data_IF_973157056934
#
_entry.id   IF_973157056934
#
_cell.length_a   1.000
_cell.length_b   1.000
_cell.length_c   1.000
_cell.angle_alpha   90.00
_cell.angle_beta   90.00
_cell.angle_gamma   90.00
#
_symmetry.space_group_name_H-M   'P 1'
#
loop_
_entity.id
_entity.type
_entity.pdbx_description
1 polymer ?
#
# COMPACT_ATOMS: atom_id res chain seq x y z
N UNK A 1 -34.61 21.87 -36.68
CA UNK A 1 -35.58 22.60 -35.92
C UNK A 1 -36.98 22.61 -36.45
N UNK A 2 -37.01 22.77 -38.14
CA UNK A 2 -38.24 22.93 -38.35
C UNK A 2 -39.01 21.26 -38.27
N UNK A 3 -38.33 20.68 -38.54
CA UNK A 3 -38.93 19.82 -38.39
C UNK A 3 -39.24 18.78 -36.85
N UNK A 4 -38.46 18.83 -35.92
CA UNK A 4 -39.27 19.17 -34.56
C UNK A 4 -39.84 20.34 -34.20
N UNK A 5 -40.34 21.14 -34.84
CA UNK A 5 -41.70 22.30 -34.40
C UNK A 5 -42.89 21.44 -35.03
N UNK A 6 -42.46 20.36 -35.94
CA UNK A 6 -43.80 20.17 -36.65
C UNK A 6 -44.51 18.33 -35.89
N UNK A 7 -43.54 18.01 -34.76
CA UNK A 7 -43.74 16.85 -34.52
C UNK A 7 -43.99 16.78 -32.71
N UNK A 8 -43.45 17.92 -32.07
CA UNK A 8 -44.03 18.40 -30.45
C UNK A 8 -44.68 19.26 -30.37
N UNK A 9 -45.39 19.16 -29.35
CA UNK A 9 -45.77 20.59 -28.93
C UNK A 9 -44.99 21.32 -28.36
N UNK A 10 -45.55 22.42 -27.44
CA UNK A 10 -44.72 23.93 -27.28
C UNK A 10 -44.71 23.32 -25.67
N UNK A 11 -44.81 22.27 -25.31
CA UNK A 11 -44.80 21.47 -23.94
C UNK A 11 -43.24 20.62 -24.67
N UNK A 12 -43.58 20.02 -25.07
CA UNK A 12 -42.46 18.82 -25.62
C UNK A 12 -41.12 19.37 -26.06
N UNK A 13 -41.40 20.77 -26.98
CA UNK A 13 -39.98 21.63 -27.19
C UNK A 13 -39.36 22.52 -25.73
N UNK A 14 -40.01 22.88 -25.20
CA UNK A 14 -39.70 23.08 -23.43
C UNK A 14 -39.18 22.14 -23.00
N UNK A 15 -39.86 20.94 -22.84
CA UNK A 15 -39.06 19.95 -22.08
C UNK A 15 -37.16 19.50 -22.40
N UNK A 16 -37.46 19.41 -24.12
CA UNK A 16 -36.46 19.23 -24.84
C UNK A 16 -35.00 20.10 -24.28
N UNK A 17 -35.29 21.29 -24.37
CA UNK A 17 -34.24 22.49 -24.07
C UNK A 17 -33.97 22.45 -22.84
N UNK A 18 -35.36 22.28 -22.31
CA UNK A 18 -34.87 22.59 -20.37
C UNK A 18 -34.16 21.35 -19.79
N UNK A 19 -34.05 20.18 -20.38
CA UNK A 19 -33.55 18.92 -19.82
C UNK A 19 -32.01 19.17 -20.18
N UNK A 20 -31.67 19.68 -21.24
CA UNK A 20 -30.26 19.95 -22.17
C UNK A 20 -29.29 21.06 -21.20
N UNK A 21 -30.29 22.07 -20.75
CA UNK A 21 -30.03 23.52 -20.17
C UNK A 21 -29.81 23.12 -18.41
N UNK A 22 -30.11 22.04 -17.93
CA UNK A 22 -30.02 21.81 -16.28
C UNK A 22 -28.80 20.70 -16.93
N UNK A 23 -28.68 19.60 -17.74
CA UNK A 23 -27.24 18.88 -17.60
C UNK A 23 -26.25 19.67 -17.67
N UNK A 24 -26.23 20.89 -18.93
CA UNK A 24 -25.41 21.66 -18.56
C UNK A 24 -24.56 22.49 -17.43
N UNK A 25 -25.62 22.67 -16.77
CA UNK A 25 -25.68 23.50 -15.63
C UNK A 25 -25.47 23.07 -14.54
N UNK A 26 -25.53 21.40 -14.56
CA UNK A 26 -24.87 20.44 -13.59
C UNK A 26 -23.05 20.09 -14.11
N UNK A 27 -23.14 19.74 -15.33
CA UNK A 27 -21.96 19.51 -15.68
C UNK A 27 -20.78 20.94 -15.59
N UNK A 28 -21.22 22.07 -15.29
CA UNK A 28 -20.42 23.51 -15.29
C UNK A 28 -20.40 23.61 -13.66
N UNK A 29 -21.43 23.54 -12.83
CA UNK A 29 -21.01 23.53 -11.38
C UNK A 29 -19.99 22.15 -10.93
N UNK A 30 -19.87 20.49 -11.62
CA UNK A 30 -19.39 19.68 -11.02
C UNK A 30 -17.97 19.97 -11.43
N UNK A 31 -17.90 20.94 -13.07
CA UNK A 31 -16.62 21.30 -13.57
C UNK A 31 -15.74 22.24 -12.52
N UNK A 32 -16.57 23.29 -12.54
CA UNK A 32 -16.34 23.96 -11.15
C UNK A 32 -15.14 23.63 -9.75
N UNK A 33 -16.10 22.66 -9.17
CA UNK A 33 -15.73 21.64 -8.06
C UNK A 33 -14.15 21.03 -8.72
N UNK A 34 -14.15 20.47 -9.88
CA UNK A 34 -13.34 19.50 -10.00
C UNK A 34 -12.06 20.82 -10.50
N UNK A 35 -11.96 21.72 -10.88
CA UNK A 35 -11.01 22.38 -11.41
C UNK A 35 -10.19 23.47 -10.30
N UNK A 36 -11.10 23.93 -9.58
CA UNK A 36 -10.98 24.54 -8.11
C UNK A 36 -10.35 23.41 -6.98
N UNK A 37 -10.75 22.39 -7.37
CA UNK A 37 -10.21 21.38 -6.39
C UNK A 37 -8.38 20.59 -6.91
N UNK A 38 -8.66 20.43 -8.34
CA UNK A 38 -7.44 19.97 -9.01
C UNK A 38 -6.06 21.27 -9.64
N UNK A 39 -6.94 22.55 -9.32
CA UNK A 39 -5.89 23.92 -9.46
C UNK A 39 -5.12 23.86 -10.01
N UNK A 40 -5.17 23.24 -11.53
CA UNK A 40 -4.25 23.33 -12.62
C UNK A 40 -3.42 24.76 -13.04
N UNK A 41 -2.23 24.63 -13.52
CA UNK A 41 -1.33 26.04 -13.30
C UNK A 41 -2.30 27.22 -14.85
N UNK A 42 -2.75 26.19 -15.36
CA UNK A 42 -3.14 27.47 -16.99
C UNK A 42 -4.96 27.68 -16.55
N UNK A 43 -5.89 27.21 -15.30
CA UNK A 43 -6.52 27.62 -14.32
C UNK A 43 -6.61 28.59 -13.07
N UNK A 44 -6.27 30.37 -14.10
CA UNK A 44 -6.27 31.04 -13.25
C UNK A 44 -7.58 32.17 -13.08
N UNK A 45 -9.03 31.73 -12.97
CA UNK A 45 -10.08 32.31 -12.75
C UNK A 45 -10.19 33.53 -12.06
N UNK A 46 -10.28 34.98 -12.85
CA UNK A 46 -10.76 36.02 -12.81
C UNK A 46 -11.77 36.20 -11.98
N UNK A 47 -12.46 35.18 -11.52
CA UNK A 47 -13.90 34.94 -10.67
C UNK A 47 -13.96 34.47 -9.31
N UNK A 48 -13.91 34.88 -7.93
CA UNK A 48 -13.99 33.80 -7.07
C UNK A 48 -15.36 33.99 -6.69
N UNK A 49 -15.96 32.23 -6.36
CA UNK A 49 -17.44 31.53 -6.30
C UNK A 49 -17.45 31.91 -4.71
N UNK A 50 -18.46 32.96 -4.36
CA UNK A 50 -18.65 33.03 -3.29
C UNK A 50 -19.29 31.71 -2.50
N UNK A 51 -19.02 31.14 -1.07
CA UNK A 51 -19.37 30.09 -0.57
C UNK A 51 -19.05 28.72 -1.41
N UNK A 52 -17.99 28.85 -2.20
CA UNK A 52 -17.02 27.49 -2.89
C UNK A 52 -16.83 26.86 -1.44
N UNK A 53 -16.94 25.61 -1.16
CA UNK A 53 -17.44 24.79 -2.67
C UNK A 53 -18.62 24.04 -2.41
N UNK A 54 -19.87 25.13 -1.45
CA UNK A 54 -21.38 24.35 -1.13
C UNK A 54 -22.14 25.07 -2.10
N UNK A 55 -21.69 26.27 -2.63
CA UNK A 55 -22.73 26.70 -3.56
C UNK A 55 -22.89 26.03 -4.82
N UNK A 56 -21.54 25.77 -5.67
CA UNK A 56 -21.39 24.55 -6.83
C UNK A 56 -22.33 23.28 -6.16
N UNK A 57 -21.46 22.84 -4.69
CA UNK A 57 -22.10 21.55 -5.32
C UNK A 57 -23.97 21.51 -4.87
N UNK A 58 -24.45 22.58 -4.03
CA UNK A 58 -25.83 22.87 -4.16
C UNK A 58 -26.34 22.68 -5.69
N UNK A 59 -26.11 23.60 -6.40
CA UNK A 59 -26.16 23.53 -7.87
C UNK A 59 -26.23 22.08 -8.16
N UNK A 60 -25.31 21.80 -8.28
CA UNK A 60 -25.10 19.96 -9.05
C UNK A 60 -26.08 19.14 -8.34
N UNK A 61 -26.56 19.30 -7.17
CA UNK A 61 -26.93 18.44 -6.11
C UNK A 61 -28.99 18.89 -6.84
N UNK A 62 -29.05 20.08 -6.48
CA UNK A 62 -30.15 20.65 -6.91
C UNK A 62 -30.88 19.95 -8.69
N UNK A 63 -30.19 20.03 -9.67
CA UNK A 63 -29.92 19.63 -11.17
C UNK A 63 -30.32 18.03 -10.86
N UNK A 64 -29.33 17.43 -9.73
CA UNK A 64 -29.79 15.98 -10.08
C UNK A 64 -31.49 15.34 -9.17
N UNK A 65 -31.54 16.45 -8.54
CA UNK A 65 -33.32 16.10 -7.86
C UNK A 65 -34.05 16.61 -8.72
N UNK A 66 -33.81 17.92 -9.87
CA UNK A 66 -34.75 18.50 -10.40
C UNK A 66 -35.10 17.38 -11.57
N UNK A 67 -34.01 16.82 -12.70
CA UNK A 67 -33.94 16.20 -13.58
C UNK A 67 -35.10 14.76 -13.81
N UNK A 68 -35.11 14.08 -12.88
CA UNK A 68 -36.50 13.27 -12.94
C UNK A 68 -37.66 13.48 -12.77
N UNK A 69 -37.95 14.74 -12.15
CA UNK A 69 -39.18 15.58 -12.35
C UNK A 69 -39.62 15.94 -13.61
N UNK A 70 -38.69 16.33 -14.55
CA UNK A 70 -38.95 16.82 -16.12
C UNK A 70 -39.90 15.52 -17.31
N UNK A 71 -39.76 14.66 -16.63
CA UNK A 71 -40.42 13.59 -17.47
C UNK A 71 -39.63 12.76 -18.68
N UNK A 72 -40.13 11.50 -18.69
CA UNK A 72 -39.73 10.32 -19.70
C UNK A 72 -38.87 10.93 -20.88
N UNK A 73 -39.43 12.09 -21.39
CA UNK A 73 -39.18 12.31 -22.96
C UNK A 73 -37.55 13.07 -22.86
N UNK A 74 -37.24 13.85 -21.61
CA UNK A 74 -36.42 14.33 -21.76
C UNK A 74 -35.23 13.97 -20.99
N UNK A 75 -35.06 12.71 -20.61
CA UNK A 75 -34.03 11.75 -20.47
C UNK A 75 -33.98 11.03 -21.93
N UNK A 76 -35.11 10.35 -22.72
CA UNK A 76 -34.24 9.82 -23.45
C UNK A 76 -33.78 11.17 -24.77
N UNK A 77 -34.46 11.83 -25.15
CA UNK A 77 -33.20 13.75 -25.51
C UNK A 77 -32.45 13.20 -24.85
N UNK A 78 -31.80 13.54 -23.32
CA UNK A 78 -30.30 13.73 -22.97
C UNK A 78 -29.80 12.49 -23.68
N UNK A 79 -29.92 11.35 -23.54
CA UNK A 79 -29.50 9.65 -23.68
C UNK A 79 -29.12 9.86 -25.45
N UNK A 80 -30.04 10.64 -26.33
CA UNK A 80 -30.22 10.55 -27.66
C UNK A 80 -29.00 11.50 -28.04
N UNK A 81 -29.34 13.27 -27.17
CA UNK A 81 -27.72 14.17 -27.36
C UNK A 81 -26.25 13.29 -26.73
N UNK A 82 -26.10 12.68 -25.78
CA UNK A 82 -25.51 11.93 -25.32
C UNK A 82 -25.14 10.96 -26.10
N UNK A 83 -25.89 10.07 -26.65
CA UNK A 83 -25.19 9.01 -27.85
C UNK A 83 -24.80 9.88 -29.35
N UNK A 84 -25.37 11.10 -29.45
CA UNK A 84 -25.02 11.73 -30.77
C UNK A 84 -23.91 12.56 -31.08
N UNK A 85 -23.47 12.96 -29.73
CA UNK A 85 -22.23 13.44 -29.40
C UNK A 85 -20.61 12.76 -28.94
N UNK A 86 -21.53 11.20 -28.57
CA UNK A 86 -20.05 10.18 -28.36
C UNK A 86 -20.24 10.05 -29.74
N UNK A 87 -20.82 9.69 -30.84
CA UNK A 87 -20.79 8.64 -32.19
C UNK A 87 -20.25 9.77 -32.74
N UNK A 88 -20.58 11.51 -32.60
CA UNK A 88 -20.25 12.48 -33.42
C UNK A 88 -18.53 12.43 -33.21
N UNK A 89 -18.55 12.74 -31.55
CA UNK A 89 -16.71 12.51 -31.16
C UNK A 89 -16.29 11.23 -31.40
N UNK A 90 -16.61 9.87 -31.61
CA UNK A 90 -16.32 8.84 -32.15
C UNK A 90 -16.33 8.73 -33.53
N UNK A 91 -17.05 9.29 -34.63
CA UNK A 91 -17.03 9.76 -35.93
C UNK A 91 -15.49 10.26 -36.12
N UNK A 92 -16.11 11.78 -35.66
CA UNK A 92 -14.25 12.36 -35.99
C UNK A 92 -13.16 12.07 -35.69
N UNK A 93 -13.00 11.20 -34.49
CA UNK A 93 -11.97 10.47 -33.80
C UNK A 93 -11.18 9.39 -35.23
N UNK A 94 -12.41 8.42 -35.90
CA UNK A 94 -12.43 7.73 -36.75
C UNK A 94 -11.75 8.75 -38.41
N UNK A 95 -11.88 9.96 -38.60
CA UNK A 95 -12.18 10.27 -39.68
C UNK A 95 -10.71 11.14 -39.62
N UNK A 96 -10.54 11.86 -38.35
CA UNK A 96 -8.79 12.48 -38.17
C UNK A 96 -8.18 10.95 -37.70
N UNK A 97 -7.97 9.96 -37.46
CA UNK A 97 -7.68 8.39 -38.02
C UNK A 97 -7.33 7.96 -39.05
N UNK A 98 -8.17 8.51 -40.17
CA UNK A 98 -8.40 8.33 -41.79
C UNK A 98 -7.21 9.26 -42.07
N UNK A 99 -7.34 10.79 -41.68
CA UNK A 99 -6.19 11.67 -42.25
C UNK A 99 -5.05 11.69 -42.02
N UNK A 100 -4.21 11.07 -41.00
CA UNK A 100 -2.58 10.38 -41.25
C UNK A 100 -2.56 11.87 -39.94
N UNK A 101 -3.03 12.65 -39.49
CA UNK A 101 -2.49 13.29 -38.02
C UNK A 101 -3.51 12.82 -36.70
N UNK A 102 -2.33 11.56 -36.02
CA UNK A 102 -3.05 11.05 -34.87
C UNK A 102 -2.87 12.20 -33.86
N UNK A 103 -4.20 13.27 -33.72
CA UNK A 103 -4.42 13.64 -32.68
C UNK A 103 -4.82 12.86 -31.38
N UNK A 104 -3.37 12.42 -30.56
CA UNK A 104 -3.64 11.49 -29.62
C UNK A 104 -3.20 12.86 -28.49
N UNK A 105 -4.98 12.98 -27.89
CA UNK A 105 -4.54 14.24 -26.69
C UNK A 105 -3.12 13.36 -26.03
N UNK A 106 -2.39 14.77 -25.53
CA UNK A 106 -0.96 14.57 -25.29
C UNK A 106 -1.40 13.96 -23.66
N UNK A 107 -2.62 14.38 -23.38
CA UNK A 107 -2.65 13.32 -21.84
C UNK A 107 -4.70 13.58 -21.57
N UNK A 108 -4.94 11.84 -21.77
CA UNK A 108 -5.87 11.83 -20.83
C UNK A 108 -5.94 12.48 -19.58
N UNK A 109 -7.62 12.34 -19.44
CA UNK A 109 -8.01 12.68 -17.78
C UNK A 109 -7.75 11.54 -17.34
N UNK A 110 -7.31 10.63 -17.13
CA UNK A 110 -6.80 9.23 -16.63
C UNK A 110 -5.57 9.82 -16.17
N UNK A 111 -4.55 9.89 -17.34
CA UNK A 111 -3.09 9.75 -17.01
C UNK A 111 -2.68 11.70 -15.97
N UNK A 112 -4.15 12.98 -16.44
CA UNK A 112 -3.44 13.55 -15.46
C UNK A 112 -3.85 13.29 -13.63
N UNK A 113 -5.17 12.28 -13.74
CA UNK A 113 -5.47 11.94 -12.35
C UNK A 113 -4.39 10.94 -11.87
N UNK A 114 -3.50 10.07 -12.66
CA UNK A 114 -2.35 9.49 -12.38
C UNK A 114 -1.16 10.38 -11.91
N UNK A 115 -0.82 11.46 -12.30
CA UNK A 115 0.04 12.09 -12.38
C UNK A 115 0.08 13.09 -11.44
N UNK A 116 -1.34 13.12 -10.68
CA UNK A 116 -1.18 13.95 -9.25
C UNK A 116 -1.23 12.86 -8.23
N UNK A 117 -1.51 11.57 -8.64
CA UNK A 117 -1.08 10.69 -7.60
C UNK A 117 -0.34 10.20 -7.57
N UNK A 118 0.84 10.04 -8.64
CA UNK A 118 2.35 10.42 -8.39
C UNK A 118 3.10 11.01 -8.16
N UNK A 119 2.59 12.34 -8.00
CA UNK A 119 2.82 13.73 -7.01
C UNK A 119 2.83 13.27 -5.77
N UNK A 120 1.90 13.05 -5.12
CA UNK A 120 1.31 12.66 -4.02
C UNK A 120 2.21 11.89 -3.29
N UNK A 121 2.61 10.67 -4.31
CA UNK A 121 3.46 9.40 -3.79
C UNK A 121 4.54 9.68 -3.28
N UNK A 122 5.57 10.94 -3.91
CA UNK A 122 6.71 11.00 -3.99
C UNK A 122 6.68 12.22 -2.47
N UNK A 123 5.64 13.18 -2.48
CA UNK A 123 5.64 13.45 -0.96
C UNK A 123 5.20 12.88 0.40
N UNK A 124 4.78 11.74 0.08
CA UNK A 124 3.98 10.85 1.06
C UNK A 124 5.45 9.91 1.11
N UNK A 125 6.34 9.19 0.29
CA UNK A 125 7.49 8.71 0.34
C UNK A 125 8.47 9.57 0.86
N UNK A 126 8.48 10.62 0.39
CA UNK A 126 9.60 11.98 0.76
C UNK A 126 9.44 12.28 2.41
N UNK A 127 8.44 12.47 3.04
CA UNK A 127 7.98 12.32 4.04
C UNK A 127 8.43 11.48 5.34
N UNK A 128 8.41 9.90 4.33
CA UNK A 128 8.32 8.60 5.42
C UNK A 128 9.75 8.61 5.38
N UNK A 129 10.68 8.79 4.29
CA UNK A 129 12.23 8.19 4.03
C UNK A 129 13.05 9.74 4.78
N UNK A 130 12.30 11.10 4.70
CA UNK A 130 12.91 12.08 5.42
C UNK A 130 12.43 11.93 6.91
N UNK A 131 11.37 11.45 7.37
CA UNK A 131 10.56 11.23 8.79
C UNK A 131 10.78 9.94 9.93
N UNK A 132 12.60 9.52 8.96
CA UNK A 132 13.28 8.96 9.98
C UNK A 132 14.56 9.50 10.18
N UNK A 133 14.30 11.22 9.92
CA UNK A 133 14.54 12.36 10.37
C UNK A 133 14.27 13.29 10.70
N UNK A 134 13.18 14.07 11.10
CA UNK A 134 13.02 15.24 11.64
C UNK A 134 11.90 14.99 12.48
N UNK A 135 10.76 16.15 13.43
CA UNK A 135 12.07 16.86 14.49
C UNK A 135 11.58 16.44 15.33
N UNK A 136 12.29 16.82 16.71
CA UNK A 136 12.50 17.03 17.94
C UNK A 136 11.21 18.14 18.29
N UNK A 137 10.08 17.55 18.48
CA UNK A 137 9.32 18.67 20.02
C UNK A 137 9.77 19.34 20.33
N UNK A 138 10.34 20.34 20.03
CA UNK A 138 11.38 21.65 21.36
C UNK A 138 10.78 21.65 22.60
N UNK A 139 11.26 19.82 23.33
CA UNK A 139 11.10 20.01 25.08
C UNK A 139 12.31 21.04 25.27
N UNK A 140 11.81 21.82 25.92
CA UNK A 140 12.33 22.70 27.01
C UNK A 140 12.99 22.19 28.11
N UNK A 141 14.14 22.60 28.33
CA UNK A 141 14.47 22.05 29.40
C UNK A 141 14.72 20.87 30.11
N UNK A 142 15.84 19.67 30.29
CA UNK A 142 15.94 19.06 30.80
C UNK A 142 15.38 17.76 30.93
N UNK A 143 15.86 16.90 30.07
CA UNK A 143 14.99 15.10 29.98
C UNK A 143 15.87 14.41 30.01
N UNK A 144 16.01 13.85 30.49
CA UNK A 144 16.91 12.45 30.77
C UNK A 144 17.21 11.45 29.37
N UNK A 145 18.27 10.62 29.12
CA UNK A 145 18.16 10.08 27.77
C UNK A 145 17.58 8.62 28.06
N UNK A 146 16.45 8.35 28.59
CA UNK A 146 15.60 7.65 28.69
C UNK A 146 14.56 7.66 27.52
N UNK A 147 13.66 8.55 26.78
CA UNK A 147 12.69 8.74 26.03
C UNK A 147 13.15 8.20 24.23
N UNK A 148 14.55 7.98 24.39
CA UNK A 148 14.94 7.00 22.94
C UNK A 148 14.17 5.92 23.10
N UNK A 149 13.62 5.20 24.25
CA UNK A 149 13.02 3.71 24.53
C UNK A 149 11.75 3.63 23.21
N UNK A 150 11.90 2.83 22.30
CA UNK A 150 10.05 2.32 21.88
C UNK A 150 10.70 1.86 20.28
N UNK A 151 11.65 2.43 19.54
CA UNK A 151 11.07 1.49 18.44
C UNK A 151 11.98 -0.01 18.35
N UNK A 152 10.93 -0.92 17.52
CA UNK A 152 11.40 -2.30 17.88
C UNK A 152 11.10 -2.90 16.30
N UNK A 153 12.31 -4.06 15.36
CA UNK A 153 11.85 -4.24 14.84
C UNK A 153 11.50 -5.79 15.16
N UNK A 154 10.15 -6.56 14.91
CA UNK A 154 9.76 -7.85 15.37
C UNK A 154 9.84 -8.81 14.27
N UNK A 155 10.75 -9.98 14.22
CA UNK A 155 10.75 -11.07 13.65
C UNK A 155 10.22 -12.12 14.13
N UNK A 156 9.50 -12.69 13.46
CA UNK A 156 8.48 -14.44 14.00
C UNK A 156 10.16 -15.45 13.15
N UNK A 157 10.59 -16.34 14.06
CA UNK A 157 11.63 -17.46 13.95
C UNK A 157 10.58 -18.51 14.26
N UNK A 158 11.75 -19.84 13.08
CA UNK A 158 11.31 -21.29 13.15
C UNK A 158 12.27 -21.80 13.51
N UNK A 159 12.48 -23.16 14.71
CA UNK A 159 13.44 -23.83 15.14
C UNK A 159 14.11 -24.64 13.15
N UNK A 160 13.14 -24.91 12.38
CA UNK A 160 13.34 -25.93 11.15
C UNK A 160 12.86 -25.12 9.85
N UNK A 161 13.96 -23.55 9.82
CA UNK A 161 13.70 -22.84 8.64
C UNK A 161 15.22 -22.12 8.34
N UNK A 162 14.89 -21.29 6.82
CA UNK A 162 16.26 -20.71 6.97
C UNK A 162 16.67 -18.92 7.86
N UNK A 163 16.59 -18.86 8.78
CA UNK A 163 16.92 -17.76 9.77
C UNK A 163 18.06 -17.50 9.21
N UNK A 164 19.03 -17.31 8.77
CA UNK A 164 19.56 -16.69 8.05
C UNK A 164 19.64 -15.54 7.14
N UNK A 165 18.76 -15.52 6.32
CA UNK A 165 18.27 -14.27 5.18
C UNK A 165 17.41 -14.23 5.96
N UNK A 166 16.77 -14.36 6.79
CA UNK A 166 15.58 -13.71 7.48
C UNK A 166 16.28 -12.87 8.56
N UNK A 167 17.34 -13.12 9.07
CA UNK A 167 18.02 -12.39 10.05
C UNK A 167 18.62 -11.31 9.40
N UNK A 168 19.38 -11.60 8.25
CA UNK A 168 19.81 -10.16 7.31
C UNK A 168 18.69 -9.22 6.86
N UNK A 169 17.45 -9.50 7.00
CA UNK A 169 16.45 -8.74 6.74
C UNK A 169 15.96 -8.10 7.77
N UNK A 170 16.16 -8.52 8.99
CA UNK A 170 16.02 -8.19 10.45
C UNK A 170 17.01 -7.33 11.00
N UNK A 171 18.03 -7.43 10.35
CA UNK A 171 19.44 -6.69 10.70
C UNK A 171 19.40 -5.62 10.25
N UNK A 172 19.00 -5.73 8.92
CA UNK A 172 18.92 -4.46 7.56
C UNK A 172 17.81 -3.50 8.05
N UNK A 173 16.60 -3.95 8.85
CA UNK A 173 15.81 -2.99 9.40
C UNK A 173 16.56 -2.29 10.55
N UNK A 174 17.06 -3.45 11.42
CA UNK A 174 17.44 -3.17 12.45
C UNK A 174 18.25 -1.83 12.71
N UNK A 175 19.27 -1.58 11.67
CA UNK A 175 20.32 -0.91 11.65
C UNK A 175 19.69 0.04 11.10
N UNK A 176 18.55 0.09 10.06
CA UNK A 176 18.08 1.13 9.41
C UNK A 176 17.29 2.04 10.31
N UNK A 177 16.63 1.30 11.28
CA UNK A 177 15.97 2.23 11.84
C UNK A 177 16.32 2.59 13.69
N UNK A 178 17.89 1.97 13.50
CA UNK A 178 18.70 2.40 15.11
C UNK A 178 17.75 1.45 16.23
N UNK A 179 17.27 0.38 15.66
CA UNK A 179 16.28 -0.55 16.87
C UNK A 179 17.31 -1.69 16.99
N UNK A 180 16.65 -2.55 17.87
CA UNK A 180 16.95 -3.92 18.80
C UNK A 180 15.41 -4.64 17.96
N UNK A 181 15.95 -6.40 17.74
CA UNK A 181 15.17 -6.93 16.81
C UNK A 181 14.51 -7.94 18.05
N UNK A 182 13.64 -8.33 18.28
CA UNK A 182 12.42 -9.00 19.27
C UNK A 182 12.32 -10.11 18.38
N UNK A 183 12.98 -11.24 18.56
CA UNK A 183 12.88 -12.65 17.90
C UNK A 183 11.73 -13.43 18.81
N UNK A 184 10.19 -13.91 17.58
CA UNK A 184 9.43 -14.19 18.35
C UNK A 184 9.01 -15.59 17.96
N UNK A 185 9.14 -16.06 18.94
CA UNK A 185 9.28 -17.87 18.39
C UNK A 185 8.21 -18.43 19.51
N UNK A 186 6.99 -19.09 18.33
CA UNK A 186 5.63 -19.73 18.68
C UNK A 186 5.61 -20.46 19.13
N UNK A 187 5.23 -21.67 20.01
CA UNK A 187 5.09 -22.93 19.94
C UNK A 187 3.74 -23.14 20.19
N UNK A 188 2.52 -23.75 19.16
CA UNK A 188 1.20 -24.12 19.58
C UNK A 188 1.14 -24.91 19.95
N UNK A 189 -0.01 -25.00 20.66
CA UNK A 189 -0.25 -25.85 22.06
C UNK A 189 -1.79 -26.00 21.72
N UNK A 190 -2.04 -27.33 21.18
CA UNK A 190 -3.79 -28.01 21.26
C UNK A 190 -4.13 -28.16 21.89
N UNK A 191 -5.67 -27.51 21.93
CA UNK A 191 -6.27 -27.23 22.72
C UNK A 191 -6.23 -27.94 24.42
N UNK A 192 -6.45 -29.44 23.39
CA UNK A 192 -6.35 -30.87 24.83
C UNK A 192 -5.21 -31.28 25.65
N UNK A 193 -4.42 -30.32 25.32
CA UNK A 193 -3.03 -30.13 26.02
C UNK A 193 -3.15 -29.36 27.17
N UNK A 194 -2.87 -29.24 28.72
CA UNK A 194 -2.37 -28.45 29.50
C UNK A 194 -0.96 -27.62 28.80
N UNK A 195 -1.24 -26.24 29.32
CA UNK A 195 0.00 -24.87 28.65
C UNK A 195 1.02 -25.37 29.32
N UNK A 196 1.44 -26.13 30.38
CA UNK A 196 2.01 -25.81 31.48
C UNK A 196 2.95 -26.97 31.16
N UNK A 197 2.74 -28.18 30.06
CA UNK A 197 3.23 -29.02 29.66
C UNK A 197 4.40 -28.44 29.35
N UNK A 198 5.72 -29.08 29.42
CA UNK A 198 7.31 -28.44 28.63
C UNK A 198 7.02 -29.07 27.38
N UNK A 199 7.23 -28.00 26.77
CA UNK A 199 7.68 -27.91 25.24
C UNK A 199 9.00 -27.64 25.53
N UNK A 200 9.91 -27.89 24.38
CA UNK A 200 11.33 -28.40 23.85
C UNK A 200 10.98 -26.40 23.77
N UNK A 201 11.98 -26.04 24.55
CA UNK A 201 12.73 -24.42 24.39
C UNK A 201 13.30 -24.38 23.04
N UNK A 202 13.75 -23.54 22.34
CA UNK A 202 14.79 -23.37 21.63
C UNK A 202 16.35 -23.53 22.09
N UNK A 203 17.10 -24.63 21.34
CA UNK A 203 18.34 -24.76 22.45
C UNK A 203 19.02 -23.80 23.19
N UNK A 204 19.63 -23.55 23.73
CA UNK A 204 20.82 -22.63 24.03
C UNK A 204 21.49 -22.36 22.78
N UNK A 205 22.23 -23.28 22.55
CA UNK A 205 23.40 -23.23 21.25
C UNK A 205 22.97 -22.35 20.58
N UNK A 206 21.86 -22.94 19.72
CA UNK A 206 21.05 -22.09 18.79
C UNK A 206 20.54 -20.70 18.77
N UNK A 207 19.77 -20.16 20.12
CA UNK A 207 19.74 -19.24 20.61
C UNK A 207 21.36 -18.40 20.02
N UNK A 208 22.51 -18.80 21.35
CA UNK A 208 23.46 -17.82 20.94
C UNK A 208 24.51 -18.12 19.54
N UNK A 209 24.31 -18.47 18.83
CA UNK A 209 24.43 -18.73 17.81
C UNK A 209 23.59 -17.71 16.62
N UNK A 210 22.38 -17.61 17.38
CA UNK A 210 22.00 -15.83 15.97
C UNK A 210 21.92 -14.97 17.11
N UNK A 211 22.19 -14.86 18.01
CA UNK A 211 22.95 -13.59 18.95
C UNK A 211 24.21 -13.41 18.57
N UNK A 212 25.10 -14.16 18.42
CA UNK A 212 26.52 -14.15 17.66
C UNK A 212 26.65 -13.66 16.64
N UNK A 213 25.68 -13.95 15.39
CA UNK A 213 25.37 -13.31 13.98
C UNK A 213 24.66 -11.70 14.12
N UNK A 214 23.50 -11.80 14.97
CA UNK A 214 23.37 -10.10 14.92
C UNK A 214 24.08 -9.06 15.24
N UNK A 215 25.41 -9.77 16.40
CA UNK A 215 26.02 -8.87 17.14
C UNK A 215 27.35 -8.62 16.23
N UNK A 216 27.66 -9.76 15.20
CA UNK A 216 28.00 -9.24 14.15
C UNK A 216 28.23 -8.25 13.35
N UNK A 217 26.45 -7.75 13.51
CA UNK A 217 26.48 -6.88 12.80
C UNK A 217 26.03 -5.51 13.56
N UNK A 218 26.18 -5.98 14.83
CA UNK A 218 25.76 -4.47 15.69
C UNK A 218 24.16 -4.27 16.00
N UNK A 219 23.64 -5.50 15.55
CA UNK A 219 22.19 -5.54 16.09
C UNK A 219 21.70 -6.20 17.06
N UNK A 220 21.49 -5.46 18.18
CA UNK A 220 20.96 -6.38 19.67
C UNK A 220 19.63 -7.26 19.22
N UNK A 221 19.81 -8.59 19.21
CA UNK A 221 18.93 -9.58 19.31
C UNK A 221 18.04 -10.44 20.67
N UNK A 222 16.95 -9.91 20.52
CA UNK A 222 16.02 -10.20 22.26
C UNK A 222 15.24 -11.43 21.75
N UNK A 223 14.87 -13.00 22.38
CA UNK A 223 14.07 -13.81 22.09
C UNK A 223 13.19 -13.72 23.33
N UNK A 224 11.94 -14.28 22.52
CA UNK A 224 10.65 -14.50 23.28
C UNK A 224 9.83 -15.50 22.57
N UNK A 225 10.67 -16.95 23.82
CA UNK A 225 9.56 -17.77 23.31
C UNK A 225 8.33 -17.87 24.22
N UNK A 226 6.72 -17.73 22.69
CA UNK A 226 5.23 -17.75 23.39
C UNK A 226 4.95 -19.40 23.11
N UNK A 227 4.11 -19.60 24.31
CA UNK A 227 3.66 -20.82 23.96
C UNK A 227 1.80 -20.63 23.79
N UNK A 228 1.12 -20.85 22.21
CA UNK A 228 -0.01 -20.40 22.51
C UNK A 228 -0.74 -21.12 21.89
N UNK A 229 -1.95 -20.99 21.43
CA UNK A 229 -3.13 -21.91 20.91
C UNK A 229 -3.44 -21.06 19.42
N UNK A 230 -3.26 -19.74 18.99
CA UNK A 230 -3.42 -18.89 17.91
C UNK A 230 -2.05 -18.25 18.15
N UNK A 231 -1.06 -18.29 16.99
CA UNK A 231 -0.05 -17.75 16.04
C UNK A 231 0.47 -16.76 16.06
N UNK A 232 -1.06 -16.42 15.15
CA UNK A 232 -1.53 -15.09 14.76
C UNK A 232 -1.80 -14.08 15.96
N UNK A 233 -2.30 -14.55 17.26
CA UNK A 233 -2.89 -13.21 17.96
C UNK A 233 -1.51 -13.15 18.97
N UNK A 234 -0.65 -14.67 19.46
CA UNK A 234 0.71 -14.53 19.94
C UNK A 234 1.56 -13.36 20.00
N UNK A 235 1.65 -13.30 17.78
CA UNK A 235 2.66 -12.51 17.23
C UNK A 235 2.26 -10.97 17.45
N UNK A 236 0.86 -10.99 17.41
CA UNK A 236 0.02 -9.57 17.46
C UNK A 236 0.42 -8.95 18.80
N UNK A 237 -0.05 -10.03 19.65
CA UNK A 237 0.06 -9.29 21.23
C UNK A 237 1.40 -8.88 21.66
N UNK A 238 2.33 -8.87 20.83
CA UNK A 238 3.73 -8.21 21.06
C UNK A 238 4.34 -6.89 19.70
N UNK A 239 3.19 -7.28 19.14
CA UNK A 239 3.39 -5.80 17.75
C UNK A 239 2.57 -4.93 18.64
N UNK A 240 3.27 -3.62 19.32
CA UNK A 240 2.75 -2.73 19.58
C UNK A 240 3.13 -1.29 18.68
N UNK A 241 2.59 -0.26 19.21
CA UNK A 241 2.23 1.31 18.49
C UNK A 241 4.39 1.60 17.68
N UNK A 242 4.88 1.49 18.53
CA UNK A 242 6.52 1.40 18.38
C UNK A 242 7.17 0.39 17.63
N UNK A 243 6.74 -0.82 17.35
CA UNK A 243 7.13 -1.78 16.41
C UNK A 243 6.82 -1.04 14.73
N UNK A 244 7.93 -0.90 14.58
CA UNK A 244 8.44 -0.48 13.09
C UNK A 244 7.95 -1.32 11.91
N UNK A 245 8.29 -2.15 12.17
CA UNK A 245 8.02 -3.69 11.16
C UNK A 245 7.79 -4.96 11.77
N UNK A 246 7.03 -5.94 11.45
CA UNK A 246 6.83 -6.78 11.71
C UNK A 246 7.71 -7.94 10.43
N UNK A 247 8.51 -8.53 10.43
CA UNK A 247 8.52 -9.84 9.79
C UNK A 247 8.55 -11.18 9.58
N UNK A 248 7.90 -11.49 9.01
CA UNK A 248 7.20 -13.01 9.07
C UNK A 248 7.89 -13.73 7.57
N UNK A 249 8.06 -15.44 7.89
CA UNK A 249 8.70 -16.30 6.81
C UNK A 249 7.53 -16.72 6.06
N UNK A 250 7.25 -17.16 5.24
CA UNK A 250 6.91 -17.80 4.12
C UNK A 250 6.98 -18.95 4.23
N UNK A 251 6.34 -19.93 4.92
CA UNK A 251 6.40 -21.60 5.30
C UNK A 251 5.70 -21.53 4.18
N UNK A 252 6.60 -23.11 3.75
CA UNK A 252 6.44 -23.98 2.22
C UNK A 252 5.27 -24.19 2.04
N UNK A 253 4.43 -24.68 3.03
CA UNK A 253 2.83 -25.16 2.83
C UNK A 253 2.01 -24.74 2.52
N UNK A 254 2.32 -23.15 2.45
CA UNK A 254 1.17 -22.17 1.84
C UNK A 254 1.68 -21.70 0.47
N UNK A 255 0.57 -22.15 -0.23
CA UNK A 255 0.06 -21.04 -1.38
C UNK A 255 -0.98 -19.91 -1.53
N UNK A 256 -0.38 -18.83 -1.86
CA UNK A 256 -1.15 -17.37 -1.94
C UNK A 256 -2.50 -17.45 -1.60
N UNK A 257 -2.75 -18.57 -2.72
CA UNK A 257 -4.62 -18.93 -3.36
C UNK A 257 -5.34 -19.51 -1.92
N UNK A 258 -3.88 -20.07 -1.23
CA UNK A 258 -4.83 -20.33 0.35
C UNK A 258 -4.11 -19.58 1.32
N UNK A 259 -3.92 -18.41 1.27
CA UNK A 259 -3.63 -17.28 2.38
C UNK A 259 -5.01 -17.42 3.40
N UNK A 260 -6.37 -17.80 2.46
CA UNK A 260 -7.41 -17.47 3.05
C UNK A 260 -7.52 -18.17 4.41
N UNK A 261 -7.41 -17.60 5.65
CA UNK A 261 -7.95 -18.27 6.99
C UNK A 261 -6.19 -18.65 7.37
N UNK A 262 -5.07 -18.81 6.97
CA UNK A 262 -3.54 -18.63 7.59
C UNK A 262 -3.38 -17.55 8.69
N UNK A 263 -2.45 -18.23 9.21
CA UNK A 263 -2.16 -17.08 10.41
C UNK A 263 -1.43 -15.59 9.83
N UNK A 264 -0.60 -15.99 9.02
CA UNK A 264 -0.20 -14.82 8.41
C UNK A 264 -1.12 -13.93 7.35
N UNK A 265 -1.93 -14.46 7.20
CA UNK A 265 -3.55 -13.27 6.54
C UNK A 265 -4.29 -12.86 7.62
N UNK A 266 -4.09 -13.61 8.73
CA UNK A 266 -4.89 -12.93 10.12
C UNK A 266 -4.08 -11.93 10.46
N UNK A 267 -2.59 -11.93 10.49
CA UNK A 267 -1.63 -10.80 10.40
C UNK A 267 -1.65 -9.32 9.59
N UNK A 268 -1.83 -10.02 8.61
CA UNK A 268 -1.97 -8.95 7.46
C UNK A 268 -2.95 -8.22 7.32
N UNK A 269 -4.43 -8.37 8.02
CA UNK A 269 -5.38 -8.21 7.93
C UNK A 269 -5.47 -7.27 9.59
N UNK A 270 -4.89 -7.71 10.69
CA UNK A 270 -4.93 -7.10 11.61
C UNK A 270 -4.12 -6.42 12.14
N UNK A 271 -2.87 -6.48 11.50
CA UNK A 271 -1.52 -5.88 12.49
C UNK A 271 -1.71 -4.08 12.50
N UNK A 272 -1.44 -3.69 13.06
CA UNK A 272 -1.27 -2.56 13.56
C UNK A 272 -0.20 -1.92 13.16
N UNK A 273 0.89 -2.70 12.48
CA UNK A 273 2.28 -1.99 12.29
C UNK A 273 2.61 -2.59 10.94
N UNK A 274 3.73 -2.10 10.06
CA UNK A 274 4.08 -2.51 8.78
C UNK A 274 4.34 -4.18 8.73
N UNK A 275 4.44 -4.75 7.68
CA UNK A 275 4.05 -6.36 7.65
C UNK A 275 5.25 -6.52 6.79
N UNK A 276 6.32 -7.18 6.47
CA UNK A 276 6.89 -7.49 5.53
C UNK A 276 6.67 -9.33 5.61
N UNK A 277 7.00 -9.97 4.59
CA UNK A 277 6.44 -11.68 4.72
C UNK A 277 7.52 -11.82 3.30
N UNK A 278 8.39 -12.92 3.84
CA UNK A 278 9.93 -13.50 3.06
C UNK A 278 9.22 -14.49 2.57
N UNK A 279 9.43 -14.67 1.02
CA UNK A 279 9.19 -16.28 1.05
C UNK A 279 10.59 -16.63 0.07
N UNK A 280 11.08 -17.01 1.18
CA UNK A 280 12.43 -17.66 0.52
C UNK A 280 12.35 -18.62 -0.42
N UNK A 281 13.62 -18.18 -1.65
CA UNK A 281 13.68 -19.61 -2.67
C UNK A 281 15.16 -20.04 -2.52
N UNK A 282 15.68 -20.06 -1.37
CA UNK A 282 17.28 -20.88 -1.58
C UNK A 282 18.60 -20.06 -2.13
N UNK A 283 18.35 -18.55 -1.93
CA UNK A 283 19.46 -17.72 -2.18
C UNK A 283 20.33 -18.00 -0.94
N UNK A 284 21.42 -17.62 -0.85
CA UNK A 284 22.79 -17.71 0.12
C UNK A 284 23.00 -15.86 0.55
N UNK A 285 23.01 -15.16 -0.35
CA UNK A 285 22.92 -13.82 -0.35
C UNK A 285 21.83 -13.14 -1.03
N UNK A 286 21.72 -11.78 -0.61
CA UNK A 286 20.88 -11.16 -1.59
C UNK A 286 22.04 -9.95 -2.18
N UNK A 287 22.65 -10.62 -3.67
CA UNK A 287 23.55 -9.24 -3.87
C UNK A 287 23.10 -8.61 -5.19
N UNK A 288 21.69 -9.24 -5.67
CA UNK A 288 20.95 -8.07 -6.67
C UNK A 288 19.36 -7.97 -6.06
N UNK A 289 18.84 -7.08 -6.00
CA UNK A 289 17.53 -6.85 -5.45
C UNK A 289 16.62 -6.02 -6.27
N UNK A 290 15.69 -6.62 -6.99
CA UNK A 290 14.65 -5.61 -7.76
C UNK A 290 13.46 -5.59 -6.60
N UNK A 291 13.13 -4.13 -7.07
CA UNK A 291 11.81 -3.23 -6.66
C UNK A 291 10.92 -3.03 -7.78
N UNK A 292 9.77 -3.96 -8.01
CA UNK A 292 8.41 -3.20 -8.85
C UNK A 292 7.79 -2.93 -8.31
N UNK A 293 7.51 -1.98 -8.81
CA UNK A 293 6.49 -0.38 -7.99
C UNK A 293 5.41 -0.44 -9.30
N UNK A 294 4.29 -0.42 -8.88
CA UNK A 294 3.07 0.42 -9.36
C UNK A 294 2.62 1.45 -9.70
N UNK A 295 4.10 2.41 -9.03
CA UNK A 295 3.91 3.79 -8.93
C UNK A 295 2.83 4.61 -7.73
N UNK A 296 2.22 3.83 -7.19
CA UNK A 296 1.66 4.20 -6.05
C UNK A 296 1.82 4.53 -4.73
N UNK A 297 1.19 6.16 -4.45
CA UNK A 297 1.61 7.29 -3.53
C UNK A 297 1.09 6.32 -1.77
N UNK A 298 1.20 5.41 -2.08
CA UNK A 298 0.85 4.28 -0.73
C UNK A 298 2.14 3.15 -0.51
N UNK A 299 3.03 3.13 -1.57
CA UNK A 299 3.89 1.71 -1.78
C UNK A 299 5.22 2.51 -1.37
N UNK A 300 5.41 3.03 -0.38
CA UNK A 300 6.67 3.79 0.24
C UNK A 300 7.90 2.61 1.30
N UNK A 301 6.98 1.55 1.59
CA UNK A 301 7.66 0.58 2.11
C UNK A 301 8.63 -0.25 1.34
N UNK A 302 7.93 -0.54 0.53
CA UNK A 302 8.74 -1.48 -0.47
C UNK A 302 10.19 -1.10 -0.76
N UNK A 303 10.50 0.50 -1.06
CA UNK A 303 11.62 1.04 -1.61
C UNK A 303 12.67 1.41 -0.59
N UNK A 304 12.17 2.17 0.74
CA UNK A 304 12.42 1.90 2.16
C UNK A 304 13.26 0.75 2.47
N UNK A 305 12.26 -0.79 2.38
CA UNK A 305 12.61 -1.81 2.77
C UNK A 305 14.31 -2.86 2.19
N UNK A 306 13.68 -2.18 0.46
CA UNK A 306 15.10 -2.75 -0.48
C UNK A 306 16.34 -1.57 -0.37
N UNK A 307 16.03 -0.80 -0.17
CA UNK A 307 17.28 0.19 -0.05
C UNK A 307 17.71 -0.30 1.02
N UNK A 308 16.89 -0.36 2.67
CA UNK A 308 17.74 -1.06 4.00
C UNK A 308 18.36 -2.26 3.76
N UNK A 309 17.95 -3.10 3.08
CA UNK A 309 19.03 -4.40 2.36
C UNK A 309 19.66 -3.53 1.47
N UNK A 310 19.75 -2.95 0.30
CA UNK A 310 21.00 -2.88 -0.02
C UNK A 310 21.84 -2.26 0.77
N UNK A 311 21.67 -0.93 1.15
CA UNK A 311 23.12 -0.39 1.79
C UNK A 311 23.49 -1.26 2.89
N UNK A 312 22.82 -2.20 3.63
CA UNK A 312 23.12 -3.61 4.66
C UNK A 312 24.02 -4.64 4.27
N UNK A 313 23.58 -5.10 2.56
CA UNK A 313 24.13 -6.15 2.27
C UNK A 313 25.50 -6.08 1.13
N UNK A 314 25.42 -4.58 0.91
CA UNK A 314 26.16 -4.28 -0.48
C UNK A 314 25.47 -4.66 -2.04
N UNK A 315 24.23 -5.05 -1.94
CA UNK A 315 23.65 -5.42 -3.13
C UNK A 315 23.15 -4.13 -3.99
N UNK A 316 23.51 -4.80 -5.27
CA UNK A 316 22.33 -3.38 -6.20
C UNK A 316 21.02 -3.44 -6.53
N UNK A 317 20.90 -2.70 -6.50
CA UNK A 317 19.24 -2.14 -6.66
C UNK A 317 19.05 -2.66 -7.87
N UNK A 318 17.55 -2.62 -8.00
CA UNK A 318 16.94 -2.40 -9.08
C UNK A 318 15.58 -2.03 -9.56
N UNK A 319 14.60 -0.87 -9.82
CA UNK A 319 13.62 -0.54 -9.85
C UNK A 319 12.99 -0.76 -11.10
N UNK A 320 12.05 -1.70 -11.31
CA UNK A 320 11.22 -1.55 -12.46
C UNK A 320 9.70 -1.20 -12.32
N UNK A 321 9.33 -0.54 -13.24
CA UNK A 321 7.65 -0.39 -13.72
C UNK A 321 7.26 -1.14 -14.79
N UNK A 322 6.07 -2.03 -14.51
CA UNK A 322 5.65 -2.60 -15.98
C UNK A 322 4.31 -1.39 -16.50
N UNK A 323 4.59 -1.34 -17.68
CA UNK A 323 3.62 -0.36 -18.61
C UNK A 323 2.80 -1.47 -19.64
N UNK A 324 1.50 -0.80 -20.17
CA UNK A 324 0.86 -1.30 -21.40
C UNK A 324 1.69 -1.51 -22.71
N UNK A 325 1.12 -2.56 -22.87
CA UNK A 325 2.38 -2.16 -24.49
C UNK A 325 1.87 -1.15 -25.76
N UNK A 326 0.59 -0.64 -25.55
CA UNK A 326 0.34 0.67 -25.56
C UNK A 326 0.54 2.23 -25.30
N UNK A 327 1.07 2.38 -24.06
CA UNK A 327 1.91 3.31 -23.51
C UNK A 327 2.34 4.31 -24.36
N UNK A 328 1.98 5.36 -24.24
CA UNK A 328 1.87 6.83 -24.80
C UNK A 328 3.36 6.94 -24.44
N UNK A 329 4.28 7.58 -25.60
CA UNK A 329 5.79 7.74 -24.83
C UNK A 329 6.31 8.72 -23.61
N UNK A 330 4.69 9.85 -23.62
CA UNK A 330 4.80 10.40 -22.35
C UNK A 330 4.43 9.67 -21.09
N UNK A 331 3.47 8.80 -21.11
CA UNK A 331 3.68 7.86 -20.06
C UNK A 331 4.92 7.13 -19.63
N UNK A 332 5.77 6.98 -20.77
CA UNK A 332 6.60 5.99 -20.22
C UNK A 332 8.02 7.59 -19.75
N UNK A 333 7.63 8.70 -20.53
CA UNK A 333 8.16 9.42 -19.45
C UNK A 333 8.50 9.90 -17.95
N UNK A 334 7.44 9.97 -18.04
CA UNK A 334 6.58 9.81 -17.00
C UNK A 334 7.23 9.34 -15.98
N UNK A 335 7.44 7.67 -16.14
CA UNK A 335 7.09 6.14 -14.99
C UNK A 335 8.60 6.54 -15.02
N UNK A 336 9.63 6.47 -16.40
CA UNK A 336 10.76 7.01 -16.00
C UNK A 336 11.29 8.14 -14.88
N UNK A 337 10.53 9.51 -15.22
CA UNK A 337 10.69 10.48 -14.12
C UNK A 337 10.92 9.75 -12.90
N UNK A 338 8.99 8.91 -12.72
CA UNK A 338 8.75 8.33 -11.46
C UNK A 338 9.89 7.52 -10.72
N UNK A 339 10.80 6.52 -11.77
CA UNK A 339 12.05 5.68 -11.12
C UNK A 339 13.20 6.52 -10.61
N UNK A 340 13.26 7.90 -11.54
CA UNK A 340 14.50 8.55 -11.13
C UNK A 340 14.44 9.21 -9.93
N UNK A 341 13.00 10.13 -9.63
CA UNK A 341 12.77 10.66 -8.24
C UNK A 341 12.75 9.86 -7.13
N UNK A 342 12.52 8.02 -7.20
CA UNK A 342 12.66 7.34 -6.27
C UNK A 342 14.19 6.82 -6.15
N UNK A 343 14.68 6.76 -6.91
CA UNK A 343 16.28 6.72 -7.02
C UNK A 343 16.99 7.92 -6.25
N UNK A 344 16.60 9.11 -6.43
CA UNK A 344 17.01 10.15 -5.72
C UNK A 344 16.79 10.08 -4.01
N UNK A 345 15.66 9.39 -3.57
CA UNK A 345 15.26 9.34 -2.62
C UNK A 345 15.85 8.19 -1.79
N UNK A 346 16.51 7.10 -2.32
CA UNK A 346 17.47 6.29 -1.46
C UNK A 346 19.01 6.48 -1.35
N UNK A 347 19.51 5.27 -0.52
CA UNK A 347 20.99 5.79 -0.54
C UNK A 347 22.06 4.78 -1.24
N UNK A 348 21.15 4.18 -1.74
CA UNK A 348 22.06 3.44 -2.73
C UNK A 348 21.29 3.81 -4.26
N UNK A 349 22.00 3.93 -5.50
CA UNK A 349 21.88 3.62 -6.46
C UNK A 349 21.27 2.88 -7.56
N UNK A 350 20.09 3.54 -8.13
CA UNK A 350 19.39 1.91 -8.66
C UNK A 350 19.32 1.99 -10.00
N UNK A 351 19.49 0.62 -10.63
CA UNK A 351 18.95 0.58 -12.29
C UNK A 351 18.00 0.66 -12.31
N UNK A 352 17.27 1.47 -13.40
CA UNK A 352 15.80 1.53 -13.72
C UNK A 352 15.47 0.92 -14.77
N UNK A 353 14.02 0.17 -14.66
CA UNK A 353 13.76 -0.82 -15.71
C UNK A 353 12.70 -0.47 -15.91
N UNK A 354 12.60 -0.40 -17.21
CA UNK A 354 10.65 -0.04 -17.87
C UNK A 354 10.93 -1.38 -18.99
N UNK A 355 9.30 -2.03 -18.19
CA UNK A 355 9.04 -2.91 -19.34
C UNK A 355 7.54 -2.83 -20.13
N UNK A 356 7.48 -3.23 -20.84
CA UNK A 356 6.02 -3.05 -21.89
C UNK A 356 5.56 -4.51 -21.68
N UNK A 357 4.51 -4.59 -21.27
CA UNK A 357 3.43 -6.20 -21.48
C UNK A 357 2.37 -6.03 -20.56
N UNK A 358 1.64 -6.54 -21.60
CA UNK A 358 -0.54 -6.97 -20.63
C UNK A 358 0.08 -7.72 -19.09
N UNK A 359 0.33 -8.49 -19.33
CA UNK A 359 0.81 -9.70 -17.94
C UNK A 359 2.34 -8.82 -17.17
N UNK A 360 1.65 -7.88 -16.10
CA UNK A 360 2.50 -7.49 -15.36
C UNK A 360 3.47 -8.54 -14.60
N UNK A 361 2.92 -9.51 -14.05
CA UNK A 361 3.75 -10.47 -12.83
C UNK A 361 4.07 -10.97 -13.97
N UNK A 362 4.08 -11.59 -14.67
CA UNK A 362 5.22 -12.39 -15.88
C UNK A 362 5.91 -11.19 -16.11
N UNK A 363 5.82 -10.34 -16.72
CA UNK A 363 7.41 -8.95 -16.99
C UNK A 363 8.27 -9.16 -15.06
N UNK A 364 7.28 -9.51 -13.85
CA UNK A 364 8.29 -9.05 -13.19
C UNK A 364 9.36 -10.37 -12.78
N UNK A 365 8.23 -11.19 -12.52
CA UNK A 365 8.93 -12.93 -12.81
C UNK A 365 10.26 -13.14 -13.94
N UNK A 366 10.05 -12.82 -15.18
CA UNK A 366 11.16 -12.51 -16.40
C UNK A 366 12.40 -11.59 -15.62
N UNK A 367 12.40 -10.54 -15.40
CA UNK A 367 13.06 -9.70 -15.06
C UNK A 367 14.24 -10.00 -13.40
N UNK A 368 12.94 -10.51 -12.76
CA UNK A 368 13.07 -11.17 -11.38
C UNK A 368 14.24 -12.19 -11.79
N UNK A 369 13.95 -13.50 -12.83
CA UNK A 369 15.16 -14.22 -12.78
C UNK A 369 16.74 -13.95 -12.40
N UNK A 370 16.79 -12.98 -12.95
CA UNK A 370 18.07 -12.06 -12.78
C UNK A 370 18.92 -11.79 -11.18
N UNK A 371 17.57 -11.77 -10.55
CA UNK A 371 17.60 -11.18 -8.99
C UNK A 371 17.36 -12.02 -7.65
N UNK A 372 18.10 -11.80 -6.64
CA UNK A 372 18.26 -12.85 -5.28
C UNK A 372 16.80 -12.71 -4.74
N UNK A 373 16.49 -11.29 -4.79
CA UNK A 373 15.39 -10.29 -4.24
C UNK A 373 14.29 -9.83 -4.67
N UNK A 374 12.91 -10.32 -4.91
CA UNK A 374 11.96 -9.51 -5.03
C UNK A 374 11.30 -8.81 -4.26
N UNK A 375 11.38 -7.68 -4.40
CA UNK A 375 10.61 -6.75 -3.43
C UNK A 375 9.39 -5.84 -4.07
N UNK A 376 7.75 -6.04 -3.56
CA UNK A 376 6.75 -5.65 -3.49
C UNK A 376 5.67 -5.77 -3.10
N UNK A 377 5.11 -3.74 -3.52
CA UNK A 377 4.30 -3.30 -2.45
C UNK A 377 3.24 -4.07 -2.31
N UNK A 378 2.43 -3.84 -1.26
CA UNK A 378 0.90 -3.96 -1.34
C UNK A 378 -0.05 -3.28 -2.20
N UNK A 379 0.33 -2.95 -3.76
CA UNK A 379 -0.46 -2.33 -4.37
C UNK A 379 -2.14 -2.37 -4.42
N UNK A 380 -2.60 -1.66 -3.62
CA UNK A 380 -4.20 -1.38 -3.40
C UNK A 380 -4.56 -1.38 -4.82
N UNK A 381 -4.91 -1.78 -6.09
CA UNK A 381 -5.67 -1.51 -7.02
C UNK A 381 -7.07 -1.48 -6.26
N UNK A 382 -8.14 -0.34 -5.59
CA UNK A 382 -9.10 -0.15 -4.87
C UNK A 382 -10.21 -0.89 -6.16
N UNK A 383 -9.97 -1.75 -6.39
CA UNK A 383 -11.15 -2.56 -7.87
C UNK A 383 -12.34 -2.49 -6.61
N UNK A 384 -13.15 -2.56 -7.23
CA UNK A 384 -14.94 -2.75 -6.08
C UNK A 384 -14.92 -3.88 -5.54
N UNK A 385 -14.26 -4.98 -6.02
CA UNK A 385 -14.03 -6.60 -5.08
C UNK A 385 -13.25 -6.26 -4.01
N UNK A 386 -12.61 -5.22 -3.82
CA UNK A 386 -11.97 -5.41 -2.68
C UNK A 386 -13.04 -5.13 -1.37
N UNK A 387 -13.78 -4.82 -1.58
CA UNK A 387 -14.69 -4.31 -0.88
C UNK A 387 -15.48 -5.82 -0.26
N UNK A 388 -15.61 -7.17 -0.97
CA UNK A 388 -15.31 -8.63 -0.60
C UNK A 388 -15.11 -9.45 0.14
N UNK A 389 -13.36 -8.50 0.36
CA UNK A 389 -12.45 -9.26 1.52
C UNK A 389 -11.92 -10.37 1.36
N UNK A 390 -12.04 -10.44 -0.09
CA UNK A 390 -11.28 -11.86 -1.20
C UNK A 390 -9.62 -11.90 -0.92
N UNK A 391 -9.34 -10.78 -1.14
CA UNK A 391 -7.33 -10.61 -1.47
C UNK A 391 -7.08 -9.94 -0.39
N UNK A 392 -6.15 -10.16 0.48
CA UNK A 392 -5.06 -9.28 1.32
C UNK A 392 -4.17 -8.38 0.58
N UNK A 393 -3.19 -9.77 -0.05
CA UNK A 393 -2.49 -9.42 -1.30
C UNK A 393 -3.03 -9.41 -2.39
N UNK A 394 -2.53 -8.62 -3.07
CA UNK A 394 -3.03 -8.03 -4.82
C UNK A 394 -2.68 -9.14 -5.35
N UNK A 395 -3.06 -9.80 -6.56
CA UNK A 395 -2.89 -10.74 -7.70
C UNK A 395 -1.30 -10.78 -7.92
N UNK A 396 -0.88 -9.58 -8.62
CA UNK A 396 0.04 -9.22 -8.97
C UNK A 396 1.03 -9.97 -7.87
N UNK A 397 1.40 -9.57 -6.81
CA UNK A 397 2.16 -10.12 -5.78
C UNK A 397 2.32 -11.66 -5.39
N UNK A 398 0.76 -11.85 -5.61
CA UNK A 398 0.58 -13.28 -5.90
C UNK A 398 1.47 -14.46 -6.45
N UNK A 399 0.86 -14.04 -7.59
CA UNK A 399 1.77 -14.73 -9.21
C UNK A 399 3.12 -14.89 -9.02
N UNK A 400 3.59 -13.52 -8.55
CA UNK A 400 4.72 -13.39 -8.51
C UNK A 400 5.77 -14.05 -7.52
N UNK A 401 5.17 -13.86 -6.24
CA UNK A 401 5.51 -14.66 -5.29
C UNK A 401 5.39 -16.42 -5.05
N UNK A 402 4.41 -17.10 -6.39
CA UNK A 402 4.27 -18.17 -6.74
C UNK A 402 4.70 -18.69 -8.05
N UNK A 403 5.21 -17.89 -8.67
CA UNK A 403 6.33 -18.16 -10.22
C UNK A 403 7.72 -17.66 -10.23
N UNK A 404 7.97 -17.20 -9.39
CA UNK A 404 9.56 -16.76 -9.51
C UNK A 404 10.38 -17.17 -8.24
N UNK A 405 11.42 -17.30 -9.33
CA UNK A 405 12.58 -17.94 -9.31
C UNK A 405 13.40 -17.54 -7.67
N UNK A 406 13.51 -16.23 -8.14
CA UNK A 406 14.30 -15.24 -6.87
C UNK A 406 13.14 -15.04 -5.55
N UNK A 407 14.21 -14.43 -4.20
CA UNK A 407 12.92 -14.84 -3.02
C UNK A 407 12.31 -13.61 -2.96
N UNK A 408 10.95 -13.61 -2.60
CA UNK A 408 10.27 -12.46 -2.77
C UNK A 408 9.79 -11.89 -1.25
N UNK A 409 10.37 -10.42 -1.33
CA UNK A 409 9.49 -9.77 0.02
C UNK A 409 7.87 -9.04 -0.36
N UNK A 410 6.58 -9.63 0.27
CA UNK A 410 5.81 -8.75 0.38
C UNK A 410 5.91 -7.49 1.56
N UNK A 411 5.49 -6.28 1.07
CA UNK A 411 5.58 -5.46 1.92
C UNK A 411 4.06 -5.03 2.20
N UNK A 412 3.18 -4.85 3.74
CA UNK A 412 2.23 -4.14 3.66
C UNK A 412 2.31 -3.17 4.91
N UNK A 413 1.75 -1.54 4.46
CA UNK A 413 1.54 -0.52 5.35
C UNK A 413 -0.14 -0.41 5.84
N UNK A 414 0.31 -0.61 7.04
CA UNK A 414 -1.60 -0.58 7.43
C UNK A 414 -1.98 1.37 7.80
N UNK A 415 -0.87 2.00 7.42
CA UNK A 415 -1.10 3.38 8.29
C UNK A 415 -2.01 4.15 6.14
N UNK A 416 -1.68 3.54 5.71
CA UNK A 416 -2.68 3.35 4.17
C UNK A 416 -3.94 3.15 4.68
N UNK A 417 -4.42 2.06 4.95
CA UNK A 417 -5.51 1.23 5.19
C UNK A 417 -6.51 2.20 6.11
N UNK A 418 -5.83 2.60 6.98
CA UNK A 418 -6.71 3.77 8.13
C UNK A 418 -6.91 5.30 7.30
N UNK A 419 -5.52 6.02 6.83
CA UNK A 419 -6.50 7.13 6.29
C UNK A 419 -7.31 7.12 5.23
N UNK A 420 -7.49 6.35 4.72
CA UNK A 420 -8.59 5.85 3.39
C UNK A 420 -9.75 6.06 4.25
N UNK A 421 -10.10 4.95 5.34
CA UNK A 421 -11.30 4.98 5.93
C UNK A 421 -11.80 5.84 6.92
N UNK A 422 -10.77 6.38 7.54
CA UNK A 422 -11.13 7.85 8.06
C UNK A 422 -11.85 8.91 7.32
N UNK A 423 -10.79 8.95 5.91
CA UNK A 423 -11.48 10.07 5.48
C UNK A 423 -12.41 9.76 4.70
N UNK A 424 -13.07 8.79 4.14
CA UNK A 424 -14.47 8.16 3.91
C UNK A 424 -15.75 8.20 5.01
N UNK A 425 -15.16 8.06 6.34
CA UNK A 425 -16.14 8.10 7.38
C UNK A 425 -16.31 9.82 7.82
N UNK A 426 -15.38 10.51 7.92
CA UNK A 426 -15.04 12.06 7.99
C UNK A 426 -16.17 12.42 7.22
N UNK A 427 -16.28 12.14 5.89
CA UNK A 427 -16.76 12.63 4.64
C UNK A 427 -18.34 12.11 4.39
N UNK A 428 -18.63 11.08 4.91
CA UNK A 428 -19.98 10.45 5.71
C UNK A 428 -20.68 11.22 6.74
N UNK A 429 -19.47 12.09 7.77
CA UNK A 429 -20.18 12.59 8.88
C UNK A 429 -20.70 11.39 10.37
N UNK A 430 -19.69 10.34 9.91
CA UNK A 430 -19.72 9.24 10.87
C UNK A 430 -19.04 9.19 11.97
N UNK A 431 -17.28 10.49 11.73
CA UNK A 431 -16.52 10.74 12.29
C UNK A 431 -16.29 10.88 13.98
N UNK A 432 -17.29 10.35 14.85
CA UNK A 432 -17.54 10.68 16.12
C UNK A 432 -18.43 9.56 16.98
N UNK A 433 -17.70 8.49 17.21
CA UNK A 433 -18.31 7.75 18.72
C UNK A 433 -17.20 7.67 19.40
N UNK A 434 -17.77 8.16 20.79
CA UNK A 434 -17.04 8.09 21.28
C UNK A 434 -16.22 6.73 21.75
N UNK A 435 -15.23 5.80 22.02
CA UNK A 435 -14.65 4.86 22.61
C UNK A 435 -15.40 5.04 24.25
N UNK A 436 -16.19 4.02 24.53
CA UNK A 436 -16.15 4.02 25.87
C UNK A 436 -15.26 2.41 26.42
N UNK A 437 -14.59 3.24 27.52
CA UNK A 437 -14.00 2.39 28.14
C UNK A 437 -14.54 0.76 28.56
N UNK A 438 -13.81 -0.26 28.39
CA UNK A 438 -14.41 -1.44 28.62
C UNK A 438 -13.09 -1.91 28.71
N UNK A 439 -13.14 -2.63 30.18
CA UNK A 439 -11.78 -3.58 30.46
C UNK A 439 -11.82 -4.87 29.88
N UNK A 440 -10.57 -5.19 29.62
CA UNK A 440 -10.38 -6.32 28.80
C UNK A 440 -9.32 -7.00 29.97
N UNK A 441 -9.58 -7.29 30.84
CA UNK A 441 -8.79 -8.19 32.06
C UNK A 441 -7.85 -9.17 31.62
N UNK A 442 -6.69 -9.12 32.25
CA UNK A 442 -5.54 -9.84 31.93
C UNK A 442 -5.90 -11.03 32.08
N UNK A 443 -5.88 -12.37 31.44
CA UNK A 443 -5.55 -13.37 31.83
C UNK A 443 -4.90 -14.35 30.71
N UNK A 444 -3.85 -15.35 30.82
CA UNK A 444 -3.21 -16.24 30.16
C UNK A 444 -2.65 -15.66 29.02
N UNK A 445 -1.21 -15.20 29.01
CA UNK A 445 -0.21 -15.32 28.82
C UNK A 445 1.05 -15.54 30.41
N UNK A 446 1.40 -16.51 30.39
CA UNK A 446 2.21 -16.38 31.37
C UNK A 446 3.93 -16.68 30.54
N UNK A 447 4.67 -15.53 31.02
CA UNK A 447 6.09 -15.28 30.78
C UNK A 447 6.52 -16.04 31.66
N UNK A 448 7.44 -17.42 31.05
CA UNK A 448 8.67 -18.29 31.86
C UNK A 448 9.69 -17.92 31.51
N UNK A 449 10.35 -16.71 32.70
CA UNK A 449 12.32 -16.56 32.88
C UNK A 449 12.50 -17.67 33.31
N UNK A 450 13.77 -18.21 32.37
CA UNK A 450 14.88 -18.95 33.30
C UNK A 450 15.08 -18.39 34.79
N UNK A 451 14.92 -19.63 35.70
CA UNK A 451 15.18 -19.35 37.04
C UNK A 451 17.21 -19.27 37.40
N UNK A 452 17.82 -18.31 37.56
CA UNK A 452 19.29 -18.03 37.79
C UNK A 452 19.41 -19.58 38.77
N UNK A 453 20.14 -20.86 38.57
CA UNK A 453 20.90 -21.74 39.49
C UNK A 453 21.94 -20.95 40.56
N UNK A 454 21.53 -21.08 41.32
CA UNK A 454 22.79 -20.79 42.67
C UNK A 454 23.42 -22.03 43.16
N UNK A 455 24.80 -22.10 42.62
CA UNK A 455 25.84 -22.85 43.49
C UNK A 455 25.28 -23.22 45.05
N UNK A 456 25.09 -24.54 45.06
CA UNK A 456 25.65 -24.53 46.94
C UNK A 456 27.14 -24.99 46.87
N UNK A 457 27.72 -24.01 47.80
CA UNK A 457 28.51 -24.82 48.45
C UNK A 457 28.09 -26.11 49.59
N UNK A 458 28.48 -27.36 49.64
CA UNK A 458 28.58 -28.12 51.12
C UNK A 458 29.95 -27.92 51.31
N UNK A 459 30.08 -27.99 52.54
CA UNK A 459 31.48 -28.08 52.98
C UNK A 459 32.60 -26.74 53.25
#
# INVERSE_FOLDING_TARGET
MTSLALLLDVEGLAKLGGAFGLIVFGLVNVSVLILRRASPEWYQPSFKVPFYPVLPALGALAVLLILPGMGWLSHVSAVGLALGATAWYLWRRRSVEAGGERIQPEYGLGDRLQELQQVQSLEDKRAALEGAGAPAVPVSASVDSAELAGARVVVELDDNQPYKQLLVLAASFGGRYQAPVDAIMVTEVPPQRPLQTQFSAPSVQWRRKMEERMEEHGVPLRFHHILARDRARAILSRTTSDTRILLLDWHREFRLGNLLGSYVDAILRKSPSRVAVLKYRGHKKYERILVATAGSPYATAEVELADAVASFTGASLTFMMVLPPDASEAREEQARAYLERLDELTENDAHLVLERDEDVARAIVRVGERHDLIVLGSSREVSLRTLFGRHVVGRIADEVAERATGSVLITKDPAVTRRVSRRLLDRLGLGRRKSRDGDITSADATVVFPRKESRRDES
#
